data_IF_112954051055
#
_entry.id   IF_112954051055
#
_cell.length_a   1.000
_cell.length_b   1.000
_cell.length_c   1.000
_cell.angle_alpha   90.00
_cell.angle_beta   90.00
_cell.angle_gamma   90.00
#
_symmetry.space_group_name_H-M   'P 1'
#
loop_
_entity.id
_entity.type
_entity.pdbx_description
1 polymer ?
#
# COMPACT_ATOMS: atom_id res chain seq x y z
N UNK A 1 -14.16 1.37 -13.25
CA UNK A 1 -12.62 1.18 -13.26
C UNK A 1 -11.85 0.44 -12.08
N UNK A 2 -11.51 1.12 -11.32
CA UNK A 2 -11.03 0.65 -9.80
C UNK A 2 -12.02 -0.78 -9.30
N UNK A 3 -12.99 -0.83 -8.54
CA UNK A 3 -13.81 -2.09 -8.28
C UNK A 3 -13.46 -3.01 -9.19
N UNK A 4 -12.90 -2.66 -10.66
CA UNK A 4 -13.05 -4.15 -11.32
C UNK A 4 -11.48 -4.73 -11.49
N UNK A 5 -10.63 -3.58 -10.95
CA UNK A 5 -9.22 -4.48 -10.61
C UNK A 5 -9.02 -5.21 -9.34
N UNK A 6 -9.76 -4.12 -7.90
CA UNK A 6 -9.70 -4.43 -6.57
C UNK A 6 -9.93 -5.91 -6.76
N UNK A 7 -11.31 -6.53 -7.43
CA UNK A 7 -11.68 -7.64 -7.58
C UNK A 7 -11.09 -8.98 -7.89
N UNK A 8 -9.69 -8.85 -9.03
CA UNK A 8 -8.88 -9.59 -8.90
C UNK A 8 -7.88 -10.19 -7.89
N UNK A 9 -8.16 -9.33 -7.20
CA UNK A 9 -6.82 -10.06 -5.05
C UNK A 9 -8.25 -10.30 -4.89
N UNK A 10 -7.73 -11.74 -4.20
CA UNK A 10 -8.46 -12.59 -3.54
C UNK A 10 -9.05 -12.04 -2.02
N UNK A 11 -10.13 -12.63 -1.63
CA UNK A 11 -10.73 -11.84 -0.67
C UNK A 11 -9.99 -12.05 0.62
N UNK A 12 -9.76 -12.80 1.04
CA UNK A 12 -8.54 -13.29 1.76
C UNK A 12 -7.59 -12.72 1.99
N UNK A 13 -6.73 -12.14 1.28
CA UNK A 13 -5.53 -10.72 1.24
C UNK A 13 -6.09 -9.72 1.26
N UNK A 14 -7.53 -9.43 0.73
CA UNK A 14 -8.19 -8.23 0.70
C UNK A 14 -8.71 -8.09 1.96
N UNK A 15 -8.58 -8.69 3.07
CA UNK A 15 -8.65 -9.10 4.58
C UNK A 15 -7.70 -8.60 5.41
N UNK A 16 -6.56 -9.35 5.02
CA UNK A 16 -5.27 -8.80 5.36
C UNK A 16 -4.57 -7.64 5.24
N UNK A 17 -5.04 -7.30 3.64
CA UNK A 17 -4.13 -5.56 3.43
C UNK A 17 -5.28 -4.77 3.32
N UNK A 18 -5.88 -4.62 4.81
CA UNK A 18 -7.07 -3.64 5.04
C UNK A 18 -6.60 -2.22 4.65
N UNK A 19 -5.26 -1.78 5.11
CA UNK A 19 -5.17 -0.32 5.10
C UNK A 19 -4.57 0.23 3.70
N UNK A 20 -4.60 -0.81 2.54
CA UNK A 20 -4.73 -0.57 1.12
C UNK A 20 -6.22 -0.45 0.82
N UNK A 21 -6.67 -1.42 1.05
CA UNK A 21 -7.92 -1.87 0.85
C UNK A 21 -9.35 -1.27 0.93
N UNK A 22 -8.58 -0.21 2.18
CA UNK A 22 -10.21 0.71 2.58
C UNK A 22 -9.38 2.25 2.47
N UNK A 23 -8.44 2.70 1.25
CA UNK A 23 -8.36 3.85 0.94
C UNK A 23 -9.58 3.67 -0.15
N UNK A 24 -10.39 4.68 0.40
CA UNK A 24 -11.89 4.75 -0.87
C UNK A 24 -10.84 5.95 -1.98
N UNK A 25 -10.35 6.03 -2.21
CA UNK A 25 -9.63 7.21 -3.03
C UNK A 25 -10.41 8.50 -2.94
N UNK A 26 -10.62 8.72 -2.46
CA UNK A 26 -10.65 10.21 -2.15
C UNK A 26 -8.94 11.17 -1.71
N UNK A 27 -9.28 12.30 -2.33
CA UNK A 27 -8.10 13.19 -2.50
C UNK A 27 -7.53 13.97 -1.12
N UNK A 28 -7.98 13.66 0.01
CA UNK A 28 -8.08 15.12 1.05
C UNK A 28 -6.73 15.09 1.51
N UNK A 29 -5.81 14.11 1.00
CA UNK A 29 -4.23 13.55 1.50
C UNK A 29 -3.44 14.70 0.52
N UNK A 30 -3.65 15.46 -0.49
CA UNK A 30 -3.09 16.38 -1.12
C UNK A 30 -3.93 17.81 -0.78
N UNK A 31 -3.89 18.16 0.75
CA UNK A 31 -4.34 19.40 1.12
C UNK A 31 -2.80 19.95 1.03
N UNK A 32 -2.65 21.33 1.02
CA UNK A 32 -1.72 22.08 1.18
C UNK A 32 -1.76 23.33 2.55
N UNK A 33 -2.95 22.96 3.59
CA UNK A 33 -2.30 23.72 4.54
C UNK A 33 -1.40 23.42 5.50
N UNK A 34 -0.83 24.65 5.62
CA UNK A 34 0.27 24.44 7.18
C UNK A 34 -0.31 24.03 8.17
N UNK A 35 -1.70 23.52 8.40
CA UNK A 35 -1.74 23.66 9.58
C UNK A 35 -2.89 22.17 9.42
N UNK A 36 -3.12 21.60 8.45
CA UNK A 36 -3.75 20.39 7.98
C UNK A 36 -2.88 19.13 8.42
N UNK A 37 -2.95 17.95 9.33
CA UNK A 37 -1.60 17.23 9.14
C UNK A 37 -2.02 16.15 8.12
N UNK A 38 -1.07 15.69 7.83
CA UNK A 38 -0.94 15.08 6.58
C UNK A 38 0.23 14.38 6.76
N UNK A 39 0.73 13.54 5.50
CA UNK A 39 1.59 12.63 5.64
C UNK A 39 2.98 13.51 5.24
N UNK A 40 4.33 13.57 6.22
CA UNK A 40 5.43 14.68 6.12
C UNK A 40 6.29 14.18 4.46
N UNK A 41 6.09 12.81 4.27
CA UNK A 41 6.89 12.56 3.05
C UNK A 41 5.94 12.92 1.89
N UNK A 42 4.72 12.98 1.85
CA UNK A 42 4.20 13.73 0.83
C UNK A 42 4.28 15.37 0.53
N UNK A 43 4.32 15.83 2.01
CA UNK A 43 4.97 17.23 2.06
C UNK A 43 6.02 17.97 1.58
N UNK A 44 7.07 16.92 2.01
CA UNK A 44 8.07 17.33 1.49
C UNK A 44 8.36 17.13 0.31
N UNK A 45 8.60 16.00 -0.36
CA UNK A 45 8.66 15.23 -1.72
C UNK A 45 7.54 16.48 -2.82
N UNK A 46 6.76 16.40 -2.42
CA UNK A 46 5.27 16.99 -3.41
C UNK A 46 4.94 15.64 -4.66
N UNK A 47 5.50 14.79 -4.08
CA UNK A 47 5.49 13.41 -4.94
C UNK A 47 4.36 12.62 -4.71
N UNK A 48 2.85 12.46 -5.53
CA UNK A 48 2.04 12.08 -4.85
C UNK A 48 1.68 10.44 -4.67
N UNK A 49 2.94 9.81 -5.05
CA UNK A 49 3.08 8.26 -4.85
C UNK A 49 3.35 8.17 -3.01
N UNK A 50 4.04 9.13 -2.43
CA UNK A 50 4.10 9.33 -1.37
C UNK A 50 3.00 9.83 -0.23
N UNK A 51 1.79 10.04 -0.96
CA UNK A 51 0.49 10.31 -0.02
C UNK A 51 0.38 9.11 0.03
N UNK A 52 -0.79 8.89 1.35
CA UNK A 52 -1.79 7.60 1.94
C UNK A 52 -2.40 7.09 0.36
N UNK A 53 -3.29 7.95 -0.13
CA UNK A 53 -3.88 7.42 -1.25
C UNK A 53 -2.82 7.07 -2.90
N UNK A 54 -1.71 7.36 -2.96
CA UNK A 54 -1.05 7.17 -3.61
C UNK A 54 0.17 5.31 -3.39
N UNK A 55 0.48 5.80 -1.91
CA UNK A 55 0.80 4.33 -1.19
C UNK A 55 -0.34 3.42 -1.64
N UNK A 56 -1.62 3.51 -1.35
CA UNK A 56 -2.89 2.48 -0.83
C UNK A 56 -2.50 1.44 -2.74
N UNK A 57 -2.74 2.76 -3.59
CA UNK A 57 -3.24 2.40 -5.04
C UNK A 57 -1.57 1.86 -5.27
N UNK A 58 -0.74 1.96 -5.01
CA UNK A 58 0.64 0.61 -5.48
C UNK A 58 0.53 -0.40 -4.69
N UNK A 59 0.23 0.03 -3.69
CA UNK A 59 0.09 -1.82 -2.90
C UNK A 59 -0.76 -2.43 -3.66
N UNK A 60 -2.39 -1.59 -4.18
CA UNK A 60 -3.34 -2.39 -4.59
C UNK A 60 -2.79 -3.01 -5.91
N UNK A 61 -2.34 -1.98 -6.55
CA UNK A 61 -1.48 -2.66 -8.27
C UNK A 61 -0.89 -4.05 -8.32
N UNK A 62 -0.02 -3.67 -6.82
CA UNK A 62 1.03 -4.74 -6.74
C UNK A 62 0.54 -6.07 -6.11
N UNK A 63 -0.53 -6.36 -5.26
CA UNK A 63 -1.26 -7.07 -5.19
C UNK A 63 -2.36 -7.54 -6.10
N UNK A 64 -2.44 -7.21 -7.52
CA UNK A 64 -3.14 -7.21 -8.49
C UNK A 64 -2.24 -7.80 -9.15
N UNK A 65 -1.30 -7.79 -9.43
CA UNK A 65 -0.08 -8.08 -10.78
C UNK A 65 0.45 -9.62 -9.65
N UNK A 66 0.33 -9.52 -8.69
CA UNK A 66 0.86 -11.12 -8.26
C UNK A 66 -0.23 -11.97 -8.15
N UNK A 67 -1.36 -11.51 -7.72
CA UNK A 67 -2.26 -12.80 -8.20
C UNK A 67 -2.79 -12.73 -9.37
N UNK A 68 -2.45 -11.96 -10.24
CA UNK A 68 -2.59 -11.91 -11.91
C UNK A 68 -1.37 -13.52 -11.83
N UNK A 69 -0.40 -13.21 -10.97
CA UNK A 69 0.53 -13.90 -11.31
C UNK A 69 0.55 -15.74 -10.60
N UNK A 70 -0.22 -15.50 -10.26
CA UNK A 70 -0.83 -17.01 -9.31
C UNK A 70 -0.23 -16.88 -7.86
N UNK A 71 0.85 -15.92 -7.46
CA UNK A 71 1.60 -15.64 -6.33
C UNK A 71 0.84 -15.38 -5.17
N UNK A 72 0.49 -15.86 -4.02
CA UNK A 72 0.05 -15.52 -3.03
C UNK A 72 0.94 -15.15 -1.64
N UNK A 73 0.73 -13.77 -1.70
CA UNK A 73 1.26 -12.84 -0.84
C UNK A 73 0.97 -13.31 0.43
N UNK A 74 0.38 -13.62 1.26
CA UNK A 74 0.34 -14.62 2.83
C UNK A 74 1.20 -15.63 2.94
N UNK A 75 0.98 -16.56 1.84
CA UNK A 75 2.55 -17.53 2.01
C UNK A 75 3.48 -17.18 1.86
N UNK A 76 3.96 -16.26 0.68
CA UNK A 76 5.33 -15.49 0.92
C UNK A 76 5.84 -14.42 1.65
N UNK A 77 4.88 -14.09 2.60
CA UNK A 77 4.87 -13.44 3.75
C UNK A 77 5.61 -14.72 5.30
N UNK A 78 5.14 -15.86 5.03
CA UNK A 78 5.44 -17.05 5.93
C UNK A 78 6.81 -17.48 5.81
N UNK A 79 7.07 -17.22 4.14
CA UNK A 79 8.38 -17.64 3.78
C UNK A 79 9.40 -16.91 4.38
N UNK A 80 9.29 -15.70 4.22
CA UNK A 80 10.37 -14.53 4.82
C UNK A 80 10.85 -14.74 5.85
N UNK A 81 12.67 -14.96 6.52
CA UNK A 81 13.36 -15.37 7.20
C UNK A 81 13.13 -14.17 8.12
N UNK A 82 12.21 -14.65 9.77
CA UNK A 82 12.26 -14.05 10.62
C UNK A 82 13.56 -12.72 11.39
N UNK A 83 14.66 -13.30 10.83
CA UNK A 83 15.84 -13.13 11.09
C UNK A 83 16.05 -11.73 10.21
N UNK A 84 15.41 -10.54 10.78
CA UNK A 84 15.52 -9.18 10.10
C UNK A 84 17.65 -8.91 10.22
N UNK A 85 18.21 -8.36 9.49
CA UNK A 85 19.08 -7.89 9.32
C UNK A 85 19.63 -6.09 10.18
N UNK A 86 19.65 -7.10 11.58
CA UNK A 86 20.13 -5.55 12.28
C UNK A 86 21.26 -4.70 12.41
N UNK A 87 20.56 -3.43 12.10
CA UNK A 87 21.13 -2.23 11.62
C UNK A 87 22.11 -1.47 13.13
N UNK A 88 22.42 -2.33 14.02
CA UNK A 88 22.80 -2.07 15.20
C UNK A 88 24.11 -2.86 15.49
N UNK A 89 24.21 -3.96 14.08
CA UNK A 89 25.51 -4.54 14.09
C UNK A 89 26.11 -4.34 12.72
N UNK A 90 26.33 -3.05 12.34
CA UNK A 90 26.76 -2.29 11.30
C UNK A 90 27.27 -1.03 11.84
#
# INVERSE_FOLDING_TARGET
KRGTFDRQIPIAVRQQWRGAMECNGNGLCFNFDARSPMCPSMKITQNRIHSPKGRATLVREWLRLLADRGVDPLKLEQELPESGVSLRTL
#
